data_IF_035749898676
#
_entry.id   IF_035749898676
#
_cell.length_a   1.000
_cell.length_b   1.000
_cell.length_c   1.000
_cell.angle_alpha   90.00
_cell.angle_beta   90.00
_cell.angle_gamma   90.00
#
_symmetry.space_group_name_H-M   'P 1'
#
loop_
_entity.id
_entity.type
_entity.pdbx_description
1 polymer ?
#
# COMPACT_ATOMS: atom_id res chain seq x y z
N UNK A 1 2.12 -31.39 31.67
CA UNK A 1 1.50 -30.07 31.94
C UNK A 1 2.45 -28.77 32.05
N UNK A 2 3.27 -29.05 33.46
CA UNK A 2 4.06 -28.00 33.82
C UNK A 2 4.70 -27.44 32.90
N UNK A 3 5.68 -27.93 32.16
CA UNK A 3 6.34 -27.83 31.48
C UNK A 3 6.46 -26.88 30.46
N UNK A 4 4.57 -26.94 29.45
CA UNK A 4 4.45 -26.58 28.66
C UNK A 4 3.99 -25.27 28.94
N UNK A 5 3.36 -24.82 29.68
CA UNK A 5 2.54 -23.73 30.48
C UNK A 5 3.81 -22.76 30.98
N UNK A 6 5.50 -23.45 31.57
CA UNK A 6 6.46 -22.47 31.96
C UNK A 6 7.43 -22.49 30.79
N UNK A 7 7.13 -22.58 29.05
CA UNK A 7 7.59 -22.47 28.28
C UNK A 7 6.40 -21.52 27.29
N UNK A 8 5.21 -21.73 27.26
CA UNK A 8 4.35 -20.41 26.78
C UNK A 8 4.65 -19.09 27.78
N UNK A 9 4.48 -19.44 29.04
CA UNK A 9 5.36 -17.33 29.89
C UNK A 9 6.49 -17.25 29.54
N UNK A 10 6.95 -18.71 29.50
CA UNK A 10 8.48 -17.92 29.01
C UNK A 10 8.47 -17.58 27.83
N UNK A 11 7.51 -17.70 26.70
CA UNK A 11 7.86 -17.02 25.25
C UNK A 11 6.77 -15.91 25.20
N UNK A 12 5.98 -15.68 26.06
CA UNK A 12 4.80 -14.58 26.09
C UNK A 12 5.81 -13.32 27.30
N UNK A 13 6.35 -14.26 27.78
CA UNK A 13 7.53 -13.09 28.94
C UNK A 13 8.43 -12.95 27.80
N UNK A 14 9.20 -13.70 26.71
CA UNK A 14 10.46 -12.81 26.15
C UNK A 14 9.75 -11.87 25.00
N UNK A 15 8.60 -11.79 24.79
CA UNK A 15 7.93 -11.06 23.91
C UNK A 15 7.90 -9.86 24.45
N UNK A 16 8.29 -9.83 25.50
CA UNK A 16 8.11 -8.35 26.95
C UNK A 16 9.15 -8.08 26.69
N UNK A 17 10.24 -8.65 26.78
CA UNK A 17 11.77 -8.44 27.72
C UNK A 17 12.49 -8.01 26.16
N UNK A 18 12.00 -6.93 25.31
CA UNK A 18 13.64 -6.64 24.64
C UNK A 18 12.99 -6.21 23.38
N UNK A 19 13.06 -4.71 23.60
CA UNK A 19 13.66 -3.67 22.92
C UNK A 19 12.84 -2.02 22.71
N UNK A 20 13.18 -1.16 23.27
CA UNK A 20 12.68 -0.09 22.24
C UNK A 20 13.08 -0.32 20.99
N UNK A 21 12.42 -0.98 20.36
CA UNK A 21 12.47 -1.19 18.78
C UNK A 21 12.12 0.58 17.94
N UNK A 22 12.99 0.86 17.10
CA UNK A 22 12.82 1.94 16.40
C UNK A 22 11.68 2.47 16.34
N UNK A 23 11.10 3.22 16.54
CA UNK A 23 9.64 3.37 16.46
C UNK A 23 9.12 3.89 15.26
N UNK A 24 8.91 2.80 14.13
CA UNK A 24 8.39 2.54 13.02
C UNK A 24 7.69 3.80 12.97
N UNK A 25 6.94 4.80 11.82
CA UNK A 25 6.15 4.89 11.70
C UNK A 25 4.23 3.83 11.15
N UNK A 26 3.89 4.42 10.19
CA UNK A 26 3.28 3.80 9.06
C UNK A 26 3.98 2.34 8.54
N UNK A 27 3.62 1.14 8.41
CA UNK A 27 4.32 0.14 7.73
C UNK A 27 3.45 -0.81 7.04
N UNK A 28 3.35 -0.64 6.05
CA UNK A 28 2.61 -1.68 4.90
C UNK A 28 3.42 -3.08 4.48
N UNK A 29 2.79 -4.41 5.05
CA UNK A 29 2.96 -5.51 3.85
C UNK A 29 1.87 -5.65 3.24
N UNK A 30 1.97 -5.80 2.21
CA UNK A 30 0.30 -6.38 1.19
C UNK A 30 1.19 -7.44 0.27
N UNK A 31 0.38 -8.14 -0.19
CA UNK A 31 0.59 -8.82 -1.30
C UNK A 31 -0.91 -9.45 -2.46
N UNK A 32 -0.68 -8.55 -3.04
CA UNK A 32 -1.74 -8.64 -4.31
C UNK A 32 -1.41 -9.89 -5.11
N UNK A 33 -2.82 -10.89 -5.08
CA UNK A 33 -2.70 -12.08 -6.36
C UNK A 33 -3.82 -11.01 -7.21
N UNK A 34 -3.30 -11.15 -8.45
CA UNK A 34 -4.22 -10.69 -9.33
C UNK A 34 -5.27 -11.78 -9.85
N UNK A 35 -4.60 -12.98 -9.94
CA UNK A 35 -5.74 -13.81 -9.87
C UNK A 35 -6.56 -14.16 -9.23
N UNK A 36 -6.94 -13.41 -7.58
CA UNK A 36 -7.71 -13.52 -6.85
C UNK A 36 -8.67 -12.64 -6.60
N UNK A 37 -9.99 -12.22 -6.56
CA UNK A 37 -11.02 -10.95 -6.48
C UNK A 37 -10.67 -10.33 -4.77
N UNK A 38 -9.98 -10.95 -3.99
CA UNK A 38 -9.22 -10.25 -2.66
C UNK A 38 -8.04 -10.67 -2.22
N UNK A 39 -7.71 -10.01 -1.90
CA UNK A 39 -5.98 -10.14 -1.55
C UNK A 39 -5.51 -9.74 0.02
N UNK A 40 -4.95 -10.29 1.00
CA UNK A 40 -4.47 -9.69 2.39
C UNK A 40 -3.79 -8.27 1.97
N UNK A 41 -3.54 -7.55 3.31
CA UNK A 41 -2.82 -6.54 3.49
C UNK A 41 -2.54 -6.41 5.28
N UNK A 42 -1.36 -5.95 5.83
CA UNK A 42 -0.59 -5.69 7.14
C UNK A 42 -0.71 -4.44 7.38
N UNK A 43 -1.40 -3.02 8.00
CA UNK A 43 -0.42 -1.96 8.61
C UNK A 43 0.09 -1.95 9.64
N UNK A 44 0.67 -1.43 10.33
CA UNK A 44 1.35 -1.24 11.36
C UNK A 44 1.53 0.22 11.75
N UNK A 45 0.87 0.75 12.87
CA UNK A 45 1.77 2.42 13.10
C UNK A 45 2.50 2.29 14.12
N UNK A 46 3.38 2.93 14.88
CA UNK A 46 3.74 2.72 16.11
C UNK A 46 4.15 4.68 16.36
N UNK A 47 3.91 4.89 17.78
CA UNK A 47 4.26 6.10 18.20
C UNK A 47 4.66 6.25 19.58
N UNK A 48 5.72 7.03 19.42
CA UNK A 48 6.26 7.09 20.95
C UNK A 48 5.96 8.42 22.02
N UNK A 49 5.46 8.94 22.77
CA UNK A 49 5.53 10.04 23.23
C UNK A 49 5.96 10.19 24.93
N UNK A 50 6.78 11.11 24.29
CA UNK A 50 7.82 11.23 25.78
C UNK A 50 7.23 12.65 26.63
N UNK A 51 7.39 12.36 28.01
CA UNK A 51 6.79 13.59 28.85
C UNK A 51 8.24 13.90 29.65
N UNK A 52 9.01 15.18 29.57
CA UNK A 52 10.30 14.56 30.19
C UNK A 52 9.48 16.24 31.68
N UNK A 53 10.47 15.73 32.40
CA UNK A 53 10.09 16.46 34.00
C UNK A 53 11.38 16.82 34.46
N UNK A 54 12.14 17.76 33.24
CA UNK A 54 13.71 18.46 34.24
C UNK A 54 14.00 18.37 35.58
N UNK A 55 12.97 18.92 36.25
CA UNK A 55 12.99 20.06 37.62
C UNK A 55 12.17 19.21 38.19
N UNK A 56 11.42 18.09 38.08
CA UNK A 56 10.68 17.10 38.83
C UNK A 56 8.95 17.49 38.58
N UNK A 57 8.67 18.01 39.52
CA UNK A 57 7.01 18.28 39.94
C UNK A 57 6.13 17.11 39.93
N UNK A 58 4.97 17.32 39.58
CA UNK A 58 3.79 16.35 40.37
C UNK A 58 3.45 15.23 39.09
N UNK A 59 4.34 15.53 38.11
CA UNK A 59 4.13 14.55 36.97
C UNK A 59 5.31 13.66 37.24
N UNK A 60 6.23 14.28 37.36
CA UNK A 60 7.87 13.04 38.17
C UNK A 60 6.87 12.76 39.32
N UNK A 61 6.62 13.19 40.23
CA UNK A 61 6.07 12.08 41.24
C UNK A 61 4.84 11.17 41.38
N UNK A 62 4.29 11.70 40.32
CA UNK A 62 3.18 10.73 39.80
C UNK A 62 3.81 9.40 39.21
N UNK A 63 4.24 9.65 38.30
CA UNK A 63 5.12 8.68 36.73
C UNK A 63 6.34 8.14 37.04
N UNK A 64 6.76 8.55 37.90
CA UNK A 64 8.66 8.30 37.35
C UNK A 64 8.84 6.76 38.25
N UNK A 65 7.78 6.30 38.57
CA UNK A 65 7.32 4.70 38.56
C UNK A 65 6.36 3.77 38.42
N UNK A 66 5.96 4.40 38.26
CA UNK A 66 4.39 3.99 37.01
C UNK A 66 4.74 2.89 35.76
N UNK A 67 4.06 2.16 35.90
CA UNK A 67 4.25 1.26 34.47
C UNK A 67 2.84 1.30 34.21
N UNK A 68 1.96 0.51 33.25
CA UNK A 68 0.50 0.15 32.84
C UNK A 68 0.98 -0.46 31.13
N UNK A 69 -0.21 -1.47 30.97
CA UNK A 69 0.15 -1.84 29.43
C UNK A 69 -1.88 -2.26 29.23
N UNK A 70 -2.34 -1.45 28.33
CA UNK A 70 -3.39 -1.78 27.71
C UNK A 70 -3.15 -2.29 26.24
N UNK A 71 -4.22 -3.95 26.23
CA UNK A 71 -3.73 -3.80 24.99
C UNK A 71 -5.09 -4.47 24.50
N UNK A 72 -5.81 -4.90 23.26
CA UNK A 72 -7.08 -5.43 23.22
C UNK A 72 -6.48 -6.06 21.46
N UNK A 73 -7.75 -7.05 21.11
CA UNK A 73 -8.15 -7.16 19.11
C UNK A 73 -9.52 -6.78 19.63
N UNK A 74 -9.62 -7.08 18.20
CA UNK A 74 -11.15 -6.58 18.07
C UNK A 74 -11.16 -7.19 16.35
N UNK A 75 -12.25 -8.01 15.33
CA UNK A 75 -12.04 -8.19 14.34
C UNK A 75 -13.87 -6.95 14.12
N UNK A 76 -14.23 -7.28 12.41
CA UNK A 76 -15.14 -6.79 11.86
C UNK A 76 -16.47 -6.79 12.87
N UNK A 77 -16.82 -7.76 13.55
CA UNK A 77 -18.03 -7.67 14.36
C UNK A 77 -18.33 -6.48 15.24
N UNK A 78 -17.01 -6.22 15.61
CA UNK A 78 -17.05 -4.83 16.52
C UNK A 78 -17.49 -3.48 16.10
N UNK A 79 -18.36 -2.80 16.53
CA UNK A 79 -18.62 -1.51 15.96
C UNK A 79 -17.64 -0.47 15.71
N UNK A 80 -16.52 -0.14 16.79
CA UNK A 80 -15.69 0.26 16.60
C UNK A 80 -14.45 0.11 15.14
N UNK A 81 -14.41 -0.89 15.04
CA UNK A 81 -13.65 -1.75 13.88
C UNK A 81 -14.70 -1.25 12.42
N UNK A 82 -15.90 -1.74 12.94
CA UNK A 82 -16.85 -1.30 11.16
C UNK A 82 -16.40 0.41 11.35
N UNK A 83 -16.56 0.91 12.38
CA UNK A 83 -16.68 2.57 11.97
C UNK A 83 -15.01 2.74 11.62
N UNK A 84 -14.04 2.23 11.97
CA UNK A 84 -12.75 2.34 11.42
C UNK A 84 -12.48 1.61 9.94
N UNK A 85 -13.50 0.75 9.94
CA UNK A 85 -13.47 -0.06 8.24
C UNK A 85 -14.10 1.16 7.19
N UNK A 86 -14.81 1.72 7.60
CA UNK A 86 -16.36 2.73 7.33
C UNK A 86 -15.09 4.06 6.80
N UNK A 87 -14.28 4.55 7.67
CA UNK A 87 -13.42 5.52 7.64
C UNK A 87 -12.37 5.49 6.90
N UNK A 88 -11.67 4.53 6.90
CA UNK A 88 -10.68 4.32 5.58
C UNK A 88 -10.78 4.24 4.58
N UNK A 89 -12.13 3.04 4.13
CA UNK A 89 -12.78 3.31 3.12
C UNK A 89 -13.06 4.74 2.45
N UNK A 90 -13.30 5.25 2.60
CA UNK A 90 -14.01 6.98 2.34
C UNK A 90 -13.17 7.28 2.35
N UNK A 91 -11.67 7.19 2.51
CA UNK A 91 -9.74 7.78 2.57
C UNK A 91 -9.95 7.01 0.45
N UNK A 92 -9.69 5.73 1.05
CA UNK A 92 -9.41 5.08 -0.09
C UNK A 92 -10.52 5.70 -1.23
N UNK A 93 -11.50 5.69 -1.13
CA UNK A 93 -12.48 6.46 -2.19
C UNK A 93 -11.63 8.13 -2.29
N UNK A 94 -11.99 8.83 -1.72
CA UNK A 94 -11.52 10.26 -1.78
C UNK A 94 -10.39 10.54 -2.24
N UNK A 95 -9.32 9.50 -2.37
CA UNK A 95 -7.82 9.03 -3.16
C UNK A 95 -8.36 8.94 -4.27
N UNK A 96 -9.31 8.56 -4.68
CA UNK A 96 -9.81 8.14 -6.13
C UNK A 96 -9.78 6.43 -6.31
N UNK A 97 -9.06 5.94 -5.67
CA UNK A 97 -8.97 4.15 -5.19
C UNK A 97 -10.63 3.64 -5.87
N UNK A 98 -10.50 2.81 -6.50
CA UNK A 98 -11.76 1.84 -6.24
C UNK A 98 -11.88 0.92 -5.40
N UNK A 99 -10.08 0.10 -4.93
CA UNK A 99 -10.70 -0.74 -3.71
C UNK A 99 -11.26 -0.88 -2.69
N UNK A 100 -11.31 -1.76 -2.37
CA UNK A 100 -12.34 -1.37 -0.65
C UNK A 100 -11.40 -2.56 0.45
N UNK A 101 -11.95 -2.14 1.40
CA UNK A 101 -11.06 -3.12 2.38
C UNK A 101 -12.66 -3.74 2.73
N UNK A 102 -12.57 -5.07 2.94
CA UNK A 102 -14.35 -6.05 3.23
C UNK A 102 -14.02 -7.03 4.04
N UNK A 103 -12.68 -6.80 5.06
CA UNK A 103 -12.80 -7.33 6.54
C UNK A 103 -11.31 -6.71 7.04
N UNK A 104 -11.58 -6.56 8.13
CA UNK A 104 -10.65 -5.88 8.93
C UNK A 104 -10.65 -6.58 10.47
N UNK A 105 -9.32 -6.81 11.29
CA UNK A 105 -8.86 -7.42 12.42
C UNK A 105 -8.24 -5.91 12.87
N UNK A 106 -8.15 -5.72 13.99
CA UNK A 106 -7.36 -4.79 15.00
C UNK A 106 -6.87 -5.21 16.26
N UNK A 107 -5.38 -5.06 16.49
CA UNK A 107 -4.75 -5.47 17.40
C UNK A 107 -4.13 -4.04 18.09
N UNK A 108 -4.20 -3.71 19.44
CA UNK A 108 -3.53 -2.71 19.75
C UNK A 108 -2.88 -2.91 20.96
N UNK A 109 -1.82 -2.32 21.13
CA UNK A 109 -0.57 -1.98 22.50
C UNK A 109 -0.55 -0.94 22.84
N UNK A 110 -0.72 -0.03 24.17
CA UNK A 110 -0.25 0.94 24.80
C UNK A 110 0.63 0.52 25.77
N UNK A 111 1.19 1.48 26.36
CA UNK A 111 2.03 0.70 27.17
C UNK A 111 2.80 2.33 27.59
N UNK A 112 2.54 2.96 28.64
CA UNK A 112 3.39 3.90 29.54
C UNK A 112 4.68 3.33 30.51
N UNK A 113 6.01 3.74 30.80
CA UNK A 113 6.63 3.60 31.59
C UNK A 113 6.99 4.64 31.89
N UNK A 114 7.48 4.86 33.17
CA UNK A 114 7.86 6.29 33.83
C UNK A 114 9.32 5.92 34.29
N UNK A 115 10.56 6.72 34.81
CA UNK A 115 11.75 6.94 34.38
C UNK A 115 11.96 7.99 35.34
N UNK A 116 13.05 8.22 35.84
CA UNK A 116 13.70 8.99 36.66
C UNK A 116 13.73 10.78 35.86
N UNK A 117 13.65 10.68 34.55
CA UNK A 117 14.05 12.30 33.55
C UNK A 117 12.85 12.36 32.99
N UNK A 118 12.06 10.87 32.18
CA UNK A 118 10.82 11.20 31.27
C UNK A 118 9.94 9.55 31.74
N UNK A 119 8.76 10.06 30.84
CA UNK A 119 7.94 8.75 30.87
C UNK A 119 7.66 8.64 29.71
N UNK A 120 8.15 7.40 29.23
CA UNK A 120 7.41 7.04 27.68
C UNK A 120 6.08 6.64 27.57
N UNK A 121 5.92 6.68 26.19
CA UNK A 121 3.79 6.04 26.21
C UNK A 121 4.32 5.82 24.85
N UNK A 122 4.29 4.50 24.38
CA UNK A 122 4.42 3.60 23.13
C UNK A 122 3.37 3.07 23.26
N UNK A 123 2.86 3.22 21.86
CA UNK A 123 1.67 3.20 20.98
C UNK A 123 1.89 2.07 19.50
N UNK A 124 1.13 1.30 19.78
CA UNK A 124 1.06 0.46 18.43
C UNK A 124 -0.62 -0.23 18.26
N UNK A 125 -0.41 0.18 16.70
CA UNK A 125 -1.94 -0.34 16.21
C UNK A 125 -1.44 -1.21 15.07
N UNK A 126 -2.29 -2.26 14.50
CA UNK A 126 -2.08 -3.27 13.80
C UNK A 126 -3.45 -3.48 13.48
N UNK A 127 -3.11 -3.44 11.93
CA UNK A 127 -4.53 -3.14 10.96
C UNK A 127 -4.54 -4.44 10.17
N UNK A 128 -5.04 -5.80 10.07
CA UNK A 128 -4.48 -7.05 9.14
C UNK A 128 -5.93 -6.96 8.63
N UNK A 129 -5.98 -7.03 7.00
CA UNK A 129 -7.44 -7.05 6.37
C UNK A 129 -7.50 -7.69 5.51
N UNK A 130 -8.41 -7.39 4.75
CA UNK A 130 -8.42 -7.85 3.23
C UNK A 130 -8.89 -6.81 2.16
N UNK A 131 -8.31 -6.53 1.03
CA UNK A 131 -8.57 -5.86 -0.22
C UNK A 131 -9.42 -6.29 -1.26
N UNK A 132 -9.84 -5.93 -1.52
CA UNK A 132 -11.08 -6.00 -2.58
C UNK A 132 -11.60 -5.43 -3.97
N UNK A 133 -11.94 -5.64 -4.85
CA UNK A 133 -12.18 -4.25 -6.04
C UNK A 133 -11.15 -3.63 -6.54
N UNK A 134 -9.75 -4.37 -5.76
CA UNK A 134 -8.67 -3.47 -6.32
C UNK A 134 -8.49 -3.95 -8.16
N UNK A 135 -9.04 -4.68 -8.53
CA UNK A 135 -8.95 -5.29 -9.86
C UNK A 135 -9.84 -4.05 -10.85
N UNK A 136 -9.33 -3.74 -12.01
CA UNK A 136 -9.57 -2.54 -12.67
C UNK A 136 -10.36 -3.62 -13.66
N UNK A 137 -9.59 -4.15 -14.48
CA UNK A 137 -9.64 -4.62 -15.68
C UNK A 137 -9.18 -5.99 -15.91
N UNK A 138 -9.59 -7.03 -16.45
CA UNK A 138 -9.26 -8.17 -16.82
C UNK A 138 -8.99 -8.48 -18.28
N UNK A 139 -7.82 -8.55 -19.10
CA UNK A 139 -7.82 -9.14 -20.19
C UNK A 139 -7.30 -10.58 -20.03
N UNK A 140 -7.17 -11.30 -21.35
CA UNK A 140 -6.85 -12.56 -21.39
C UNK A 140 -5.27 -13.08 -21.29
N UNK A 141 -4.68 -11.85 -21.02
CA UNK A 141 -3.28 -11.70 -21.33
C UNK A 141 -2.80 -10.66 -19.75
N UNK A 142 -3.25 -9.33 -19.57
CA UNK A 142 -2.94 -8.61 -18.56
C UNK A 142 -4.25 -8.09 -17.86
N UNK A 143 -3.60 -7.93 -16.40
CA UNK A 143 -4.61 -7.34 -15.37
C UNK A 143 -4.27 -5.79 -14.59
N UNK A 144 -4.84 -5.31 -14.52
CA UNK A 144 -4.82 -4.11 -14.40
C UNK A 144 -5.41 -3.59 -12.90
N UNK A 145 -4.35 -3.17 -12.04
CA UNK A 145 -4.48 -3.77 -10.29
C UNK A 145 -4.31 -2.30 -9.71
N UNK A 146 -5.64 -1.49 -8.80
CA UNK A 146 -5.50 -0.50 -8.54
C UNK A 146 -4.50 -0.54 -7.33
N UNK A 147 -3.26 0.43 -7.24
CA UNK A 147 -2.57 0.47 -5.90
C UNK A 147 -2.98 2.08 -4.62
N UNK A 148 -3.96 2.65 -5.39
CA UNK A 148 -4.39 3.71 -4.69
C UNK A 148 -4.71 4.09 -3.02
N UNK A 149 -5.16 2.80 -3.17
CA UNK A 149 -5.59 2.35 -1.54
C UNK A 149 -4.47 2.56 -0.72
N UNK A 150 -3.18 2.01 -0.62
CA UNK A 150 -2.04 2.28 0.07
C UNK A 150 -2.17 3.21 1.43
N UNK A 151 -2.69 4.42 1.15
CA UNK A 151 -2.91 5.32 2.52
C UNK A 151 -4.11 5.37 3.07
N UNK A 152 -3.77 4.09 3.85
CA UNK A 152 -4.89 4.00 4.97
C UNK A 152 -4.49 4.99 6.23
N UNK A 153 -5.59 5.96 6.15
CA UNK A 153 -5.37 6.67 7.45
C UNK A 153 -6.54 7.23 7.74
N UNK A 154 -6.65 7.42 9.31
CA UNK A 154 -7.83 8.21 9.63
C UNK A 154 -7.79 9.76 10.69
N UNK A 155 -8.54 10.35 10.30
CA UNK A 155 -8.36 11.42 11.36
C UNK A 155 -9.30 11.58 12.61
N UNK A 156 -10.68 10.81 12.45
CA UNK A 156 -11.15 10.57 13.64
C UNK A 156 -10.74 9.74 14.61
N UNK A 157 -11.77 9.44 15.65
CA UNK A 157 -11.45 8.90 16.90
C UNK A 157 -11.95 7.65 16.58
N UNK A 158 -11.66 6.83 17.48
CA UNK A 158 -12.05 5.10 17.07
C UNK A 158 -11.73 5.05 18.28
N UNK A 159 -13.16 4.29 18.90
CA UNK A 159 -13.27 3.38 20.58
C UNK A 159 -13.35 2.29 19.72
N UNK A 160 -12.34 1.45 20.46
CA UNK A 160 -12.64 -0.40 20.80
C UNK A 160 -12.24 -0.89 21.94
N UNK A 161 -13.83 -1.33 22.01
CA UNK A 161 -14.43 -1.76 23.68
C UNK A 161 -13.60 -0.63 24.51
N UNK A 162 -14.05 0.46 24.48
CA UNK A 162 -14.22 1.47 25.37
C UNK A 162 -12.68 2.26 25.36
N UNK A 163 -11.83 1.67 24.67
CA UNK A 163 -10.18 2.32 24.35
C UNK A 163 -10.52 3.56 23.19
N UNK A 164 -9.90 4.65 23.41
CA UNK A 164 -9.53 5.23 21.90
C UNK A 164 -8.23 4.57 21.33
N UNK A 165 -8.03 4.36 20.05
CA UNK A 165 -6.88 3.94 19.38
C UNK A 165 -6.03 4.55 18.64
N UNK A 166 -7.00 5.76 17.82
CA UNK A 166 -6.13 6.44 17.25
C UNK A 166 -5.62 7.86 17.69
N UNK A 167 -6.35 8.54 18.57
CA UNK A 167 -5.99 9.69 19.06
C UNK A 167 -5.28 9.64 20.67
N UNK A 168 -3.95 9.49 20.69
CA UNK A 168 -3.03 9.56 21.48
C UNK A 168 -3.59 10.09 22.94
N UNK A 169 -4.34 11.16 23.07
CA UNK A 169 -4.59 11.76 24.03
C UNK A 169 -5.73 11.35 24.88
N UNK A 170 -7.00 10.67 23.75
CA UNK A 170 -8.11 10.31 24.31
C UNK A 170 -8.18 8.99 25.25
N UNK A 171 -6.59 8.37 24.93
CA UNK A 171 -6.16 7.25 26.13
C UNK A 171 -5.86 7.65 27.49
N UNK A 172 -5.29 8.84 27.09
CA UNK A 172 -4.71 9.59 28.83
C UNK A 172 -6.36 9.57 29.82
N UNK A 173 -7.46 9.90 29.02
CA UNK A 173 -8.48 10.67 29.86
C UNK A 173 -8.68 9.21 30.44
N UNK A 174 -8.82 8.12 30.41
CA UNK A 174 -9.08 6.79 31.01
C UNK A 174 -7.89 6.20 32.17
N UNK A 175 -7.05 6.08 30.67
CA UNK A 175 -5.92 5.16 31.90
C UNK A 175 -5.38 6.23 32.81
N UNK A 176 -4.61 7.25 32.59
CA UNK A 176 -4.15 8.49 32.95
C UNK A 176 -4.24 10.16 32.90
N UNK A 177 -5.51 10.31 33.97
CA UNK A 177 -6.38 11.39 34.10
C UNK A 177 -5.42 12.35 34.77
N UNK A 178 -4.42 12.42 35.22
CA UNK A 178 -3.86 13.06 35.79
C UNK A 178 -3.08 13.64 34.16
N UNK A 179 -2.53 13.07 33.58
CA UNK A 179 -1.96 13.46 32.86
C UNK A 179 -2.72 14.25 31.46
N UNK A 180 -3.99 13.56 31.43
CA UNK A 180 -5.25 14.37 30.29
C UNK A 180 -5.55 15.46 30.85
N UNK A 181 -5.40 15.74 32.14
CA UNK A 181 -6.11 17.31 32.92
C UNK A 181 -4.81 18.06 32.74
N UNK A 182 -3.55 17.77 32.73
CA UNK A 182 -2.37 18.78 32.71
C UNK A 182 -2.40 19.06 31.28
N UNK A 183 -2.32 18.67 30.07
CA UNK A 183 -2.35 18.64 28.85
C UNK A 183 -3.67 19.01 28.39
N UNK A 184 -5.15 19.23 28.69
CA UNK A 184 -5.62 19.58 28.04
C UNK A 184 -5.76 20.68 28.21
N UNK A 185 -6.37 21.49 26.75
CA UNK A 185 -6.11 23.48 26.72
C UNK A 185 -4.95 23.59 26.56
N UNK A 186 -4.09 23.09 26.66
CA UNK A 186 -2.45 23.30 26.47
C UNK A 186 -1.75 23.11 24.76
N UNK A 187 -0.97 23.52 24.66
CA UNK A 187 0.17 23.43 23.69
C UNK A 187 0.46 21.82 23.24
N UNK A 188 0.57 21.20 24.69
CA UNK A 188 0.47 19.54 24.09
C UNK A 188 -0.69 18.87 23.75
N UNK A 189 -1.90 19.32 23.94
CA UNK A 189 -2.72 19.16 23.34
C UNK A 189 -2.77 18.48 21.56
N UNK A 190 -2.18 19.94 21.24
CA UNK A 190 -1.83 19.97 19.77
C UNK A 190 -0.99 18.74 19.25
N UNK A 191 0.35 18.39 20.00
CA UNK A 191 1.06 17.25 20.11
C UNK A 191 0.38 15.98 20.42
N UNK A 192 -0.55 15.75 21.12
CA UNK A 192 -1.23 14.51 21.58
C UNK A 192 -2.68 14.11 21.17
N UNK A 193 -3.42 15.35 20.43
CA UNK A 193 -4.20 15.17 19.01
C UNK A 193 -3.74 14.45 17.83
N UNK A 194 -2.62 14.29 16.95
CA UNK A 194 -1.66 14.00 16.14
C UNK A 194 -2.29 12.47 16.09
N UNK A 195 -3.05 12.33 15.05
CA UNK A 195 -3.51 10.53 14.88
C UNK A 195 -2.55 9.79 14.82
N UNK A 196 -2.57 8.61 15.26
CA UNK A 196 -1.91 7.68 15.09
C UNK A 196 -1.85 6.56 13.83
N UNK A 197 -2.93 6.44 13.49
CA UNK A 197 -3.83 5.77 12.30
C UNK A 197 -3.29 6.60 10.81
N UNK A 198 -1.82 7.32 10.45
CA UNK A 198 -1.97 8.10 9.17
C UNK A 198 -0.77 7.15 8.56
N UNK A 199 -1.00 6.86 7.08
CA UNK A 199 -0.06 6.43 6.26
C UNK A 199 0.00 6.93 4.85
N UNK A 200 -0.12 8.21 5.33
CA UNK A 200 -0.29 9.57 3.81
C UNK A 200 0.91 9.43 3.29
N UNK A 201 1.94 9.65 3.88
CA UNK A 201 3.18 9.66 3.01
C UNK A 201 3.68 8.13 2.26
N UNK A 202 2.86 6.95 2.88
CA UNK A 202 2.99 5.60 1.77
C UNK A 202 2.26 6.09 0.55
N UNK A 203 1.19 6.86 0.04
CA UNK A 203 0.63 7.08 -0.69
C UNK A 203 1.17 8.16 -1.41
N UNK A 204 1.40 9.02 -1.33
CA UNK A 204 2.45 9.88 -1.52
C UNK A 204 4.03 10.07 -2.26
N UNK A 205 4.44 9.03 -1.29
CA UNK A 205 5.48 8.87 -2.13
C UNK A 205 5.71 7.95 -3.92
N UNK A 206 5.65 8.53 -4.98
CA UNK A 206 5.40 7.91 -5.70
C UNK A 206 5.95 6.64 -6.30
N UNK A 207 5.76 5.66 -6.37
CA UNK A 207 6.05 4.16 -6.81
C UNK A 207 7.16 4.00 -7.54
N UNK A 208 7.26 5.23 -9.20
CA UNK A 208 8.62 4.99 -9.59
C UNK A 208 9.95 5.33 -8.52
N UNK A 209 9.82 6.22 -7.36
CA UNK A 209 10.84 6.44 -6.25
C UNK A 209 10.83 5.00 -5.56
N UNK A 210 10.09 3.97 -5.49
CA UNK A 210 10.29 2.93 -4.84
C UNK A 210 11.36 2.01 -5.30
N UNK A 211 12.15 0.96 -4.66
CA UNK A 211 12.77 0.22 -4.92
C UNK A 211 11.92 -0.89 -5.71
N UNK A 212 12.36 -1.10 -6.75
CA UNK A 212 11.80 -2.47 -7.36
C UNK A 212 12.31 -3.45 -7.60
N UNK A 213 11.82 -4.69 -7.13
CA UNK A 213 12.44 -6.13 -7.79
C UNK A 213 11.87 -6.83 -8.58
N UNK A 214 12.21 -7.40 -9.31
CA UNK A 214 11.39 -8.84 -10.29
C UNK A 214 12.39 -10.05 -9.78
N UNK A 215 11.73 -10.81 -9.48
CA UNK A 215 11.73 -12.28 -9.17
C UNK A 215 11.35 -13.15 -10.59
N UNK A 216 11.86 -13.59 -11.65
CA UNK A 216 11.96 -14.00 -12.91
C UNK A 216 11.74 -15.64 -12.71
N UNK A 217 11.98 -16.38 -11.51
CA UNK A 217 12.75 -17.58 -11.65
C UNK A 217 11.17 -19.04 -10.78
N UNK A 218 10.69 -18.05 -9.52
CA UNK A 218 9.33 -18.25 -8.93
C UNK A 218 10.00 -19.39 -8.02
N UNK A 219 11.28 -19.96 -7.75
CA UNK A 219 12.25 -20.90 -6.59
C UNK A 219 12.29 -20.09 -5.64
N UNK A 220 10.86 -20.20 -4.74
CA UNK A 220 11.29 -19.47 -4.22
C UNK A 220 11.47 -20.23 -2.07
N UNK A 221 12.45 -20.62 -2.84
CA UNK A 221 13.03 -22.55 -1.54
C UNK A 221 13.84 -21.81 -0.51
N UNK A 222 14.84 -20.10 -0.95
CA UNK A 222 15.03 -19.50 0.16
C UNK A 222 14.40 -17.91 0.45
N UNK A 223 13.25 -17.54 -0.33
CA UNK A 223 12.73 -16.62 -0.50
C UNK A 223 12.33 -15.79 1.04
N UNK A 224 11.66 -16.77 2.09
CA UNK A 224 11.74 -16.27 3.22
C UNK A 224 12.45 -15.85 3.87
N UNK A 225 14.15 -16.25 3.39
CA UNK A 225 15.27 -14.99 4.23
C UNK A 225 15.52 -14.32 3.81
N UNK A 226 14.94 -13.92 2.70
CA UNK A 226 14.57 -12.10 2.01
C UNK A 226 13.54 -11.30 2.07
N UNK A 227 12.60 -12.37 3.54
CA UNK A 227 11.57 -11.66 3.60
C UNK A 227 9.95 -11.89 2.25
N UNK A 228 10.32 -12.46 1.24
CA UNK A 228 9.11 -12.99 0.88
C UNK A 228 8.57 -14.03 1.28
N UNK A 229 6.93 -14.25 1.08
CA UNK A 229 6.23 -14.83 1.83
C UNK A 229 6.00 -16.19 1.04
N UNK A 230 5.66 -17.25 1.72
CA UNK A 230 6.19 -18.77 1.18
C UNK A 230 4.90 -18.93 0.40
N UNK A 231 3.45 -18.52 0.54
CA UNK A 231 2.67 -18.89 -0.96
C UNK A 231 2.98 -18.44 -2.21
N UNK A 232 3.63 -17.44 -2.55
CA UNK A 232 4.18 -16.79 -3.82
C UNK A 232 5.29 -18.09 -4.67
N UNK A 233 5.64 -18.80 -3.67
CA UNK A 233 6.13 -20.23 -4.11
C UNK A 233 5.95 -20.76 -5.78
N UNK A 234 6.63 -20.57 -6.54
CA UNK A 234 6.47 -21.09 -7.94
C UNK A 234 5.94 -20.05 -9.05
N UNK A 235 5.62 -18.93 -8.44
CA UNK A 235 5.09 -17.70 -9.23
C UNK A 235 6.59 -16.75 -9.80
N UNK A 236 5.94 -16.04 -10.84
CA UNK A 236 7.15 -14.90 -11.22
C UNK A 236 6.77 -13.59 -10.04
N UNK A 237 7.22 -12.72 -9.54
CA UNK A 237 7.23 -11.96 -8.22
C UNK A 237 7.64 -10.48 -8.99
N UNK A 238 6.64 -9.50 -8.83
CA UNK A 238 7.33 -8.25 -8.69
C UNK A 238 7.31 -7.36 -7.02
N UNK A 239 8.01 -6.78 -6.59
CA UNK A 239 8.25 -6.31 -5.38
C UNK A 239 8.64 -4.85 -5.56
N UNK A 240 7.81 -3.84 -4.88
CA UNK A 240 8.09 -2.52 -4.59
C UNK A 240 8.28 -2.17 -2.85
N UNK A 241 9.56 -1.70 -2.85
CA UNK A 241 9.77 -1.47 -1.20
C UNK A 241 9.86 0.08 -0.89
N UNK A 242 9.95 0.46 -0.25
CA UNK A 242 9.67 1.90 0.21
C UNK A 242 10.58 1.82 1.75
N UNK A 243 11.32 3.23 2.43
CA UNK A 243 11.76 3.16 3.48
C UNK A 243 13.66 3.17 3.78
N UNK A 244 14.18 3.40 2.54
CA UNK A 244 15.74 3.48 3.03
C UNK A 244 15.89 4.95 2.21
N UNK A 245 16.75 5.55 3.25
CA UNK A 245 17.05 6.91 2.95
C UNK A 245 17.95 6.78 1.28
N UNK A 246 17.20 6.88 0.11
CA UNK A 246 17.90 7.28 -1.03
C UNK A 246 18.01 8.35 -1.63
N UNK A 247 18.74 8.76 -3.18
CA UNK A 247 18.83 9.69 -4.04
C UNK A 247 17.29 9.91 -4.45
N UNK A 248 16.48 8.89 -4.67
CA UNK A 248 15.21 8.80 -5.02
C UNK A 248 14.07 8.65 -3.98
N UNK A 249 14.08 8.19 -2.87
CA UNK A 249 13.04 8.18 -1.95
C UNK A 249 13.12 9.54 -0.98
N UNK A 250 14.86 10.30 -0.81
CA UNK A 250 14.77 11.40 -0.61
C UNK A 250 15.14 11.08 1.27
N UNK A 251 15.53 11.69 1.75
CA UNK A 251 16.29 11.50 3.44
C UNK A 251 15.14 10.91 3.93
N UNK A 252 14.79 10.18 4.44
CA UNK A 252 13.94 9.53 5.49
C UNK A 252 14.42 10.18 7.29
N UNK A 253 13.37 10.71 7.75
CA UNK A 253 13.37 11.60 9.10
C UNK A 253 12.70 11.26 9.89
N UNK A 254 12.64 11.32 11.23
CA UNK A 254 12.12 11.12 12.29
C UNK A 254 10.87 12.03 11.99
N UNK A 255 9.50 12.51 12.01
CA UNK A 255 8.59 13.47 12.72
C UNK A 255 8.93 13.45 13.99
N UNK A 256 9.02 14.60 14.42
CA UNK A 256 8.90 14.69 15.76
C UNK A 256 8.08 16.43 16.02
N UNK A 257 7.49 16.14 16.92
CA UNK A 257 6.69 17.41 17.27
C UNK A 257 7.02 17.74 18.83
N UNK A 258 6.89 19.00 18.98
CA UNK A 258 7.33 19.10 20.40
C UNK A 258 6.20 20.59 21.10
N UNK A 259 5.61 20.25 22.24
CA UNK A 259 5.21 21.37 23.05
C UNK A 259 5.76 21.48 24.41
N UNK A 260 6.14 22.94 25.21
CA UNK A 260 5.93 23.40 26.93
C UNK A 260 5.12 23.42 27.13
N UNK A 261 5.00 22.70 28.69
CA UNK A 261 3.54 22.87 29.43
C UNK A 261 4.33 23.34 30.39
N UNK A 262 3.92 24.52 31.07
CA UNK A 262 3.73 25.10 32.21
C UNK A 262 2.96 25.26 33.08
N UNK A 263 3.01 23.74 34.11
CA UNK A 263 2.00 23.75 34.58
C UNK A 263 2.65 24.12 36.60
N UNK A 264 3.01 23.17 37.17
CA UNK A 264 3.25 23.05 38.59
C UNK A 264 5.24 23.06 38.19
N UNK A 265 5.52 22.89 37.38
CA UNK A 265 6.81 22.97 36.72
C UNK A 265 7.07 23.07 35.28
N UNK A 266 8.05 23.08 34.46
CA UNK A 266 7.97 22.81 33.42
C UNK A 266 7.94 21.45 32.89
N UNK A 267 7.47 21.62 32.15
CA UNK A 267 7.34 19.87 31.17
C UNK A 267 7.64 19.83 29.58
N UNK A 268 8.42 18.91 29.20
CA UNK A 268 8.44 18.99 27.55
C UNK A 268 7.36 17.41 26.59
N UNK A 269 6.80 17.73 26.14
CA UNK A 269 6.07 16.44 25.61
C UNK A 269 6.74 17.20 24.15
N UNK A 270 6.81 15.57 24.09
CA UNK A 270 7.52 15.35 22.68
C UNK A 270 6.93 13.86 21.75
N UNK A 271 6.12 13.94 20.70
CA UNK A 271 5.87 12.86 19.79
C UNK A 271 6.64 12.49 18.89
N UNK A 272 7.49 11.49 18.40
CA UNK A 272 8.21 10.55 18.12
C UNK A 272 7.73 10.08 17.06
N UNK A 273 8.01 9.78 16.01
CA UNK A 273 7.34 8.71 14.96
C UNK A 273 8.52 8.47 14.11
N UNK A 274 9.17 7.43 13.91
CA UNK A 274 10.12 7.29 12.44
C UNK A 274 9.02 7.70 11.07
N UNK A 275 10.17 7.00 10.00
CA UNK A 275 9.50 7.12 8.45
C UNK A 275 8.69 6.16 8.73
N UNK A 276 7.88 6.11 7.38
CA UNK A 276 7.08 5.26 6.83
C UNK A 276 7.79 4.38 6.02
N UNK A 277 7.25 2.97 6.02
CA UNK A 277 7.95 2.14 5.39
C UNK A 277 7.00 1.30 4.32
N UNK A 278 6.82 0.72 3.42
CA UNK A 278 6.23 -0.32 2.28
C UNK A 278 7.05 -1.13 2.20
N UNK A 279 5.93 -2.66 2.08
CA UNK A 279 6.60 -3.74 1.03
C UNK A 279 5.19 -3.95 0.28
N UNK A 280 5.30 -3.70 -0.75
CA UNK A 280 4.28 -4.04 -1.86
C UNK A 280 4.60 -5.26 -3.02
N UNK A 281 4.00 -6.54 -2.84
CA UNK A 281 4.41 -7.92 -3.69
C UNK A 281 3.24 -7.66 -4.37
N UNK A 282 3.35 -7.92 -5.99
CA UNK A 282 2.25 -8.78 -7.11
C UNK A 282 2.70 -10.17 -7.44
N UNK A 283 1.44 -11.09 -7.41
CA UNK A 283 2.15 -11.85 -8.65
C UNK A 283 2.30 -12.01 -9.90
N UNK A 284 3.28 -12.13 -10.80
CA UNK A 284 3.55 -11.65 -11.89
C UNK A 284 4.41 -10.46 -12.13
N UNK A 285 4.49 -10.32 -14.02
CA UNK A 285 5.62 -9.54 -13.59
C UNK A 285 4.51 -7.75 -14.14
N UNK A 286 4.71 -6.85 -12.85
CA UNK A 286 4.42 -5.67 -12.96
C UNK A 286 4.87 -4.37 -13.84
N UNK A 287 4.37 -3.89 -14.19
CA UNK A 287 4.69 -2.09 -15.09
C UNK A 287 3.90 -1.31 -14.29
N UNK A 288 4.43 -0.18 -13.27
CA UNK A 288 3.77 1.00 -13.30
C UNK A 288 3.58 1.56 -14.03
N UNK A 289 1.87 2.22 -13.80
CA UNK A 289 0.95 2.89 -14.98
C UNK A 289 0.08 4.09 -14.09
N UNK A 290 -0.56 5.09 -14.63
CA UNK A 290 -1.32 6.20 -13.71
C UNK A 290 -2.57 5.94 -14.66
N UNK A 291 -3.60 5.74 -13.89
CA UNK A 291 -4.73 6.07 -14.55
C UNK A 291 -5.64 6.76 -13.59
N UNK A 292 -6.51 7.97 -14.62
CA UNK A 292 -6.80 9.03 -13.85
C UNK A 292 -6.40 10.11 -12.61
N UNK A 293 -4.58 9.98 -12.35
CA UNK A 293 -4.03 10.39 -11.68
C UNK A 293 -3.76 9.19 -10.01
N UNK A 294 -4.20 7.97 -10.29
CA UNK A 294 -4.13 6.62 -9.62
C UNK A 294 -2.98 5.38 -9.91
N UNK A 295 -2.53 5.63 -9.25
CA UNK A 295 -1.18 4.75 -9.14
C UNK A 295 -1.87 2.96 -9.76
N UNK A 296 -1.22 2.94 -10.35
CA UNK A 296 -1.58 1.03 -10.98
C UNK A 296 -0.75 0.16 -11.26
N UNK A 297 -0.89 -0.63 -11.51
CA UNK A 297 -0.14 -1.80 -11.97
C UNK A 297 -0.55 -2.70 -13.06
N UNK A 298 0.26 -2.89 -14.41
CA UNK A 298 -0.22 -4.10 -15.50
C UNK A 298 0.70 -4.77 -15.14
N UNK A 299 -0.34 -5.97 -15.10
CA UNK A 299 0.72 -7.31 -14.56
C UNK A 299 -0.17 -8.20 -15.66
N UNK A 300 1.23 -8.83 -15.78
CA UNK A 300 1.46 -10.19 -16.82
C UNK A 300 1.84 -11.74 -16.14
N UNK A 301 1.63 -12.87 -17.11
CA UNK A 301 2.21 -14.09 -16.19
C UNK A 301 3.91 -13.93 -16.30
N UNK A 302 4.34 -13.23 -17.17
CA UNK A 302 5.82 -13.53 -17.86
C UNK A 302 6.24 -12.10 -18.11
N UNK A 303 8.00 -11.79 -18.16
CA UNK A 303 8.20 -10.53 -18.44
C UNK A 303 8.00 -10.17 -19.72
N UNK A 304 8.28 -8.83 -20.41
CA UNK A 304 8.23 -8.89 -21.97
C UNK A 304 9.94 -9.49 -22.31
N UNK A 305 10.02 -10.37 -23.84
CA UNK A 305 10.93 -10.83 -24.31
C UNK A 305 12.03 -10.15 -24.39
N UNK A 306 11.84 -8.88 -24.06
CA UNK A 306 13.36 -8.03 -23.84
C UNK A 306 13.95 -7.44 -22.77
N UNK A 307 12.86 -7.74 -21.37
CA UNK A 307 13.08 -7.64 -19.96
C UNK A 307 14.54 -8.08 -19.75
N UNK A 308 15.47 -6.62 -19.58
CA UNK A 308 16.81 -6.94 -18.53
C UNK A 308 16.45 -6.43 -17.12
N UNK A 309 16.40 -6.92 -16.14
CA UNK A 309 16.74 -6.26 -15.04
C UNK A 309 17.42 -5.03 -14.93
N UNK A 310 16.68 -4.03 -14.85
CA UNK A 310 17.13 -2.66 -14.38
C UNK A 310 16.58 -2.11 -13.14
N UNK A 311 17.35 -1.69 -12.27
CA UNK A 311 17.00 -1.21 -10.75
C UNK A 311 16.18 -0.25 -10.73
N UNK A 312 15.61 0.35 -11.63
CA UNK A 312 15.05 1.96 -12.26
C UNK A 312 13.28 1.50 -12.45
N UNK A 313 13.45 0.16 -12.49
CA UNK A 313 11.72 -0.19 -12.71
C UNK A 313 10.80 0.86 -13.83
N UNK A 314 11.49 1.21 -14.84
CA UNK A 314 11.47 1.85 -15.89
C UNK A 314 11.53 0.66 -17.08
N UNK A 315 10.43 0.71 -17.58
CA UNK A 315 9.83 -0.34 -18.72
C UNK A 315 9.04 -0.09 -20.05
N UNK A 316 9.48 -0.69 -20.88
CA UNK A 316 9.00 0.40 -21.95
C UNK A 316 7.27 0.70 -22.69
N UNK A 317 7.55 1.52 -22.94
CA UNK A 317 5.88 2.04 -23.30
C UNK A 317 5.42 1.19 -23.92
N UNK A 318 5.39 0.37 -24.48
CA UNK A 318 4.56 -0.69 -25.57
C UNK A 318 3.84 -1.41 -24.63
N UNK A 319 3.45 -1.67 -23.23
CA UNK A 319 2.53 -2.41 -22.22
C UNK A 319 1.24 -1.73 -22.36
N UNK A 320 1.51 -0.48 -22.38
CA UNK A 320 0.24 0.88 -21.99
C UNK A 320 -0.58 1.59 -23.04
N UNK A 321 0.03 1.40 -24.43
CA UNK A 321 -0.95 2.07 -24.87
C UNK A 321 -1.94 1.14 -25.62
N UNK A 322 -1.09 -0.13 -25.53
CA UNK A 322 -2.51 -0.65 -25.84
C UNK A 322 -3.98 -1.10 -25.05
N UNK A 323 -4.05 -0.07 -24.23
CA UNK A 323 -4.98 -0.08 -23.10
C UNK A 323 -5.62 1.59 -22.66
N UNK A 324 -4.79 2.68 -23.04
CA UNK A 324 -5.26 3.77 -22.55
C UNK A 324 -6.25 4.04 -24.18
N UNK A 325 -6.15 3.40 -25.08
CA UNK A 325 -7.38 3.08 -26.27
C UNK A 325 -8.88 2.90 -25.91
N UNK A 326 -8.42 1.85 -24.71
CA UNK A 326 -9.72 0.97 -24.25
C UNK A 326 -10.35 1.06 -22.84
N UNK A 327 -9.70 2.06 -22.02
CA UNK A 327 -10.27 2.42 -21.17
C UNK A 327 -11.07 3.77 -21.04
N UNK A 328 -10.44 4.52 -21.73
CA UNK A 328 -11.01 5.70 -22.58
C UNK A 328 -12.82 5.45 -22.76
N UNK A 329 -13.03 3.83 -23.62
CA UNK A 329 -13.99 3.47 -24.09
C UNK A 329 -15.00 2.69 -22.70
N UNK A 330 -14.48 2.43 -21.48
CA UNK A 330 -15.05 1.98 -20.48
C UNK A 330 -15.61 2.99 -19.46
N UNK A 331 -14.58 3.76 -19.27
CA UNK A 331 -15.12 5.21 -18.42
C UNK A 331 -16.25 6.02 -18.53
N UNK A 332 -16.38 6.27 -19.65
CA UNK A 332 -17.47 6.94 -20.34
C UNK A 332 -18.74 6.01 -20.63
N UNK A 333 -18.85 4.68 -20.77
CA UNK A 333 -19.25 3.73 -20.81
C UNK A 333 -20.43 3.50 -19.66
N UNK A 334 -19.49 3.39 -18.56
CA UNK A 334 -19.98 3.16 -17.30
C UNK A 334 -20.97 4.47 -16.82
N UNK A 335 -20.06 5.49 -16.67
CA UNK A 335 -20.69 7.19 -16.51
C UNK A 335 -22.23 7.19 -17.80
N UNK A 336 -22.45 6.84 -18.55
CA UNK A 336 -23.75 6.90 -19.38
C UNK A 336 -24.32 6.14 -19.13
N UNK A 337 -24.15 4.90 -18.96
CA UNK A 337 -25.07 3.29 -18.81
C UNK A 337 -25.51 3.45 -17.15
N UNK A 338 -24.87 3.86 -15.84
CA UNK A 338 -25.43 3.48 -14.78
C UNK A 338 -26.45 4.98 -14.93
N UNK A 339 -26.16 5.99 -15.15
CA UNK A 339 -27.30 7.20 -15.44
C UNK A 339 -28.59 7.30 -16.44
N UNK A 340 -28.81 5.79 -17.27
CA UNK A 340 -29.41 5.45 -18.07
C UNK A 340 -30.56 4.30 -17.66
N UNK A 341 -29.63 3.75 -16.73
CA UNK A 341 -30.13 2.53 -15.95
C UNK A 341 -30.94 3.40 -14.86
N UNK A 342 -30.37 4.10 -13.83
CA UNK A 342 -31.04 4.66 -12.96
C UNK A 342 -32.49 5.46 -13.55
N UNK A 343 -32.65 5.88 -14.57
CA UNK A 343 -33.42 6.73 -15.00
C UNK A 343 -34.78 6.05 -15.65
N UNK A 344 -34.67 5.03 -16.03
CA UNK A 344 -35.69 3.52 -16.82
C UNK A 344 -35.60 1.93 -16.12
N UNK A 345 -35.83 2.70 -14.65
CA UNK A 345 -36.16 1.14 -14.06
C UNK A 345 -38.23 1.25 -14.29
N UNK A 346 -38.96 0.61 -15.05
CA UNK A 346 -39.92 0.05 -15.58
C UNK A 346 -39.77 -1.03 -14.20
N UNK A 347 -41.00 -0.29 -13.63
CA UNK A 347 -41.67 -1.75 -12.35
C UNK A 347 -42.33 -2.52 -12.92
N UNK A 348 -41.60 -3.63 -13.04
CA UNK A 348 -42.21 -4.75 -13.15
C UNK A 348 -41.05 -6.26 -13.61
N UNK A 349 -41.44 -7.21 -13.41
CA UNK A 349 -40.29 -8.76 -13.63
C UNK A 349 -39.71 -8.77 -15.02
N UNK A 350 -38.63 -8.50 -14.87
CA UNK A 350 -37.85 -8.97 -16.37
C UNK A 350 -37.48 -10.47 -15.65
N UNK A 351 -37.78 -11.28 -17.03
CA UNK A 351 -37.68 -12.83 -17.50
C UNK A 351 -38.01 -13.47 -18.32
N UNK A 352 -37.65 -14.22 -18.82
CA UNK A 352 -37.75 -15.34 -19.97
C UNK A 352 -38.91 -15.18 -21.19
N UNK A 353 -39.17 -13.98 -21.99
CA UNK A 353 -40.37 -14.22 -22.17
C UNK A 353 -41.69 -15.74 -22.82
N UNK A 354 -42.37 -15.84 -21.55
CA UNK A 354 -43.05 -17.53 -21.64
C UNK A 354 -43.50 -17.73 -23.21
N UNK A 355 -43.50 -16.87 -24.40
CA UNK A 355 -43.85 -17.31 -25.45
C UNK A 355 -42.68 -18.18 -26.26
N UNK A 356 -41.75 -17.88 -25.90
CA UNK A 356 -40.29 -18.90 -26.18
C UNK A 356 -40.27 -20.18 -25.35
N UNK A 357 -41.19 -20.79 -24.73
CA UNK A 357 -41.07 -21.65 -24.36
C UNK A 357 -42.12 -22.90 -24.54
N UNK A 358 -41.57 -23.97 -24.62
CA UNK A 358 -42.26 -25.60 -24.94
C UNK A 358 -42.11 -26.42 -23.77
N UNK A 359 -43.10 -26.86 -23.84
CA UNK A 359 -43.37 -27.81 -22.85
C UNK A 359 -43.44 -29.41 -23.11
N UNK A 360 -41.96 -30.32 -22.77
CA UNK A 360 -41.70 -31.33 -22.92
C UNK A 360 -42.59 -32.53 -21.61
N UNK A 361 -43.28 -33.64 -22.41
CA UNK A 361 -43.88 -34.21 -21.02
C UNK A 361 -42.84 -35.20 -21.01
N UNK A 362 -41.52 -35.43 -20.06
CA UNK A 362 -41.04 -36.68 -20.16
C UNK A 362 -41.87 -38.01 -19.33
N UNK A 363 -41.80 -39.39 -20.11
CA UNK A 363 -42.04 -40.12 -19.77
C UNK A 363 -43.09 -40.90 -20.76
N UNK A 364 -42.98 -41.96 -21.39
CA UNK A 364 -43.28 -42.89 -22.10
C UNK A 364 -43.09 -44.07 -22.07
N UNK A 365 -42.75 -44.64 -20.85
CA UNK A 365 -41.48 -45.94 -20.99
C UNK A 365 -41.78 -46.52 -19.58
N UNK A 366 -42.31 -47.46 -19.45
CA UNK A 366 -42.51 -47.84 -17.41
C UNK A 366 -42.78 -47.22 -16.52
N UNK A 367 -44.19 -48.07 -16.19
CA UNK A 367 -45.22 -46.91 -15.73
C UNK A 367 -45.17 -47.10 -14.02
N UNK A 368 -45.01 -45.33 -14.15
CA UNK A 368 -44.29 -44.92 -12.51
C UNK A 368 -45.56 -44.01 -12.55
N UNK A 369 -46.01 -43.50 -11.56
CA UNK A 369 -46.42 -42.23 -11.02
C UNK A 369 -45.71 -40.56 -11.77
N UNK A 370 -46.58 -40.12 -12.42
CA UNK A 370 -46.32 -39.00 -12.87
C UNK A 370 -46.98 -37.55 -11.77
N UNK A 371 -45.36 -36.74 -11.89
CA UNK A 371 -45.26 -35.79 -11.24
C UNK A 371 -45.36 -34.58 -12.01
N UNK A 372 -46.11 -33.16 -12.02
CA UNK A 372 -46.59 -32.35 -12.68
C UNK A 372 -45.92 -31.21 -12.87
N UNK A 373 -44.62 -31.66 -12.43
CA UNK A 373 -43.26 -30.72 -12.97
C UNK A 373 -42.43 -31.70 -14.32
N UNK A 374 -43.21 -30.69 -15.39
CA UNK A 374 -42.60 -30.19 -17.09
C UNK A 374 -41.38 -29.54 -17.10
N UNK A 375 -40.15 -29.52 -17.59
CA UNK A 375 -39.14 -29.22 -17.93
C UNK A 375 -39.75 -28.22 -18.92
N UNK A 376 -39.46 -26.88 -19.25
CA UNK A 376 -39.53 -26.55 -20.60
C UNK A 376 -38.25 -26.02 -21.07
N UNK A 377 -38.00 -26.44 -22.25
CA UNK A 377 -37.06 -25.77 -23.14
C UNK A 377 -37.36 -24.77 -24.55
N UNK A 378 -36.77 -24.26 -24.81
CA UNK A 378 -36.60 -23.75 -25.55
C UNK A 378 -36.86 -23.92 -27.12
N UNK A 379 -37.78 -23.24 -27.49
CA UNK A 379 -37.91 -23.68 -29.44
C UNK A 379 -37.12 -23.96 -30.46
N UNK A 380 -36.37 -23.60 -30.10
CA UNK A 380 -34.71 -23.38 -31.35
C UNK A 380 -33.64 -23.32 -30.38
N UNK A 381 -32.59 -24.88 -30.92
CA UNK A 381 -31.05 -24.50 -30.04
C UNK A 381 -29.83 -24.15 -31.43
N UNK A 382 -30.60 -23.17 -32.19
CA UNK A 382 -29.61 -22.65 -33.17
C UNK A 382 -28.53 -22.47 -32.90
N UNK A 383 -28.02 -21.39 -31.77
CA UNK A 383 -27.03 -20.52 -31.48
C UNK A 383 -26.32 -21.19 -30.49
N UNK A 384 -27.19 -22.86 -30.16
CA UNK A 384 -25.78 -23.66 -29.33
C UNK A 384 -24.62 -24.48 -29.77
N UNK A 385 -24.70 -24.41 -31.33
CA UNK A 385 -23.63 -25.03 -31.62
C UNK A 385 -22.82 -24.28 -32.93
N UNK A 386 -22.53 -22.83 -32.26
CA UNK A 386 -21.36 -22.30 -32.56
C UNK A 386 -20.11 -22.00 -31.98
N UNK A 387 -20.16 -22.74 -30.52
CA UNK A 387 -19.12 -22.88 -29.70
C UNK A 387 -18.39 -24.21 -29.35
N UNK A 388 -18.60 -25.37 -30.31
CA UNK A 388 -17.56 -26.54 -30.16
C UNK A 388 -17.17 -27.25 -31.44
N UNK A 389 -15.54 -26.07 -31.40
CA UNK A 389 -14.40 -26.24 -32.30
C UNK A 389 -13.57 -25.60 -31.60
N UNK A 390 -12.59 -25.75 -30.68
CA UNK A 390 -11.34 -24.75 -30.23
C UNK A 390 -10.68 -25.63 -29.23
N UNK A 391 -10.85 -27.02 -29.09
CA UNK A 391 -9.95 -28.24 -28.42
C UNK A 391 -9.52 -29.34 -29.08
N UNK A 392 -9.90 -29.58 -30.12
CA UNK A 392 -9.95 -31.02 -31.01
C UNK A 392 -8.39 -30.88 -31.66
N UNK A 393 -8.44 -29.50 -31.81
CA UNK A 393 -7.24 -29.60 -33.03
C UNK A 393 -5.72 -29.72 -32.37
N UNK A 394 -5.07 -29.66 -31.68
CA UNK A 394 -3.76 -29.54 -31.01
C UNK A 394 -2.80 -30.35 -31.06
N UNK A 395 -3.39 -31.80 -31.38
CA UNK A 395 -2.87 -32.73 -31.63
C UNK A 395 -2.31 -33.98 -32.87
N UNK A 396 -1.31 -33.14 -33.54
CA UNK A 396 -0.05 -33.70 -34.42
C UNK A 396 0.37 -33.36 -35.67
N UNK A 397 1.76 -33.00 -35.45
CA UNK A 397 2.69 -32.91 -36.87
C UNK A 397 3.76 -32.13 -35.87
N UNK A 398 4.85 -32.87 -35.55
CA UNK A 398 5.93 -33.11 -36.39
C UNK A 398 7.07 -32.37 -36.91
N UNK A 399 8.36 -32.29 -36.22
CA UNK A 399 9.56 -31.19 -36.48
C UNK A 399 10.03 -30.98 -38.03
N UNK A 400 10.28 -29.75 -38.57
CA UNK A 400 12.13 -30.25 -38.86
C UNK A 400 12.90 -29.18 -38.55
N UNK A 401 14.14 -29.60 -38.12
CA UNK A 401 15.57 -29.68 -38.56
C UNK A 401 16.20 -27.94 -38.91
N UNK A 402 17.20 -27.58 -38.26
CA UNK A 402 18.06 -26.85 -38.43
C UNK A 402 18.44 -26.78 -39.94
N UNK A 403 19.18 -25.12 -39.61
CA UNK A 403 20.19 -24.57 -40.53
C UNK A 403 20.57 -23.60 -40.03
N UNK A 404 22.32 -22.96 -39.51
CA UNK A 404 22.78 -22.29 -39.69
C UNK A 404 23.40 -20.95 -40.82
N UNK A 405 23.79 -20.13 -40.77
CA UNK A 405 25.03 -19.53 -40.93
C UNK A 405 25.21 -18.49 -40.54
N UNK A 406 26.83 -18.64 -39.72
CA UNK A 406 27.69 -17.22 -39.73
C UNK A 406 28.26 -15.97 -39.04
N UNK A 407 28.78 -16.25 -38.55
CA UNK A 407 29.72 -14.78 -38.03
C UNK A 407 29.90 -13.69 -38.80
N UNK A 408 29.68 -12.58 -37.81
CA UNK A 408 30.68 -11.01 -38.37
C UNK A 408 31.05 -10.99 -37.10
N UNK A 409 32.47 -11.00 -36.87
CA UNK A 409 33.45 -10.44 -35.72
C UNK A 409 33.64 -9.13 -35.90
N UNK A 410 33.09 -8.01 -34.82
CA UNK A 410 33.62 -6.94 -34.81
C UNK A 410 34.30 -6.54 -33.48
N UNK A 411 35.55 -6.45 -33.33
CA UNK A 411 36.12 -5.82 -32.15
C UNK A 411 36.11 -4.73 -31.89
N UNK A 412 36.33 -4.26 -30.85
CA UNK A 412 36.93 -2.69 -30.38
C UNK A 412 36.04 -1.90 -29.32
N UNK A 413 36.29 -1.49 -28.32
CA UNK A 413 37.05 -1.57 -27.02
C UNK A 413 36.58 -0.69 -25.65
N UNK A 414 37.24 -1.18 -24.63
CA UNK A 414 36.41 -0.54 -23.54
C UNK A 414 37.97 0.52 -23.30
N UNK A 415 37.72 1.84 -22.76
CA UNK A 415 38.52 2.82 -22.18
C UNK A 415 38.22 2.40 -20.56
N UNK A 416 39.42 2.27 -19.92
CA UNK A 416 39.48 2.48 -18.42
C UNK A 416 39.18 3.70 -17.37
N UNK A 417 38.92 3.36 -16.43
CA UNK A 417 38.95 4.51 -15.37
C UNK A 417 40.09 5.53 -15.25
N UNK A 418 39.34 6.81 -14.82
CA UNK A 418 40.27 8.14 -14.73
C UNK A 418 39.01 8.70 -13.74
N UNK A 419 38.88 8.37 -12.23
CA UNK A 419 39.58 9.64 -11.39
C UNK A 419 38.78 10.95 -11.36
N UNK A 420 38.09 11.82 -10.76
CA UNK A 420 37.87 12.84 -10.25
C UNK A 420 36.80 13.65 -11.05
N UNK A 421 35.43 13.95 -10.72
CA UNK A 421 34.88 15.32 -9.94
C UNK A 421 33.72 15.23 -9.26
N UNK A 422 33.59 16.34 -8.66
CA UNK A 422 32.92 17.11 -7.23
C UNK A 422 31.55 16.87 -7.87
N UNK A 423 30.89 16.82 -7.00
CA UNK A 423 29.18 16.93 -6.56
C UNK A 423 28.93 18.79 -6.19
N UNK A 424 28.16 19.27 -6.64
CA UNK A 424 27.60 20.46 -6.07
C UNK A 424 26.06 20.68 -6.76
N UNK A 425 24.80 20.83 -6.20
CA UNK A 425 23.45 21.38 -6.45
C UNK A 425 23.50 22.51 -5.03
N UNK A 426 22.77 23.68 -5.61
CA UNK A 426 22.76 24.80 -5.12
C UNK A 426 21.51 25.04 -3.93
N UNK A 427 21.81 23.46 -2.86
CA UNK A 427 21.39 23.76 -1.67
C UNK A 427 22.34 24.41 -0.80
N UNK A 428 23.97 24.41 -1.10
CA UNK A 428 25.28 24.08 0.14
C UNK A 428 25.72 25.83 0.45
N UNK A 429 25.09 26.43 -0.92
CA UNK A 429 25.61 27.85 -0.37
C UNK A 429 25.01 28.63 -0.34
N UNK A 430 23.67 28.69 0.59
CA UNK A 430 22.94 29.76 1.09
C UNK A 430 23.73 30.14 2.51
N UNK A 431 24.90 29.02 2.96
CA UNK A 431 25.78 29.16 4.27
C UNK A 431 26.78 29.47 4.36
N UNK A 432 27.77 29.62 2.83
CA UNK A 432 28.91 30.08 2.54
C UNK A 432 28.39 30.96 1.34
N UNK A 433 28.35 32.56 2.09
CA UNK A 433 28.14 33.65 0.86
C UNK A 433 29.12 33.52 0.04
N UNK A 434 29.33 32.98 -1.35
CA UNK A 434 29.83 32.84 -2.26
C UNK A 434 29.11 32.73 -3.28
N UNK A 435 29.16 33.59 -4.36
CA UNK A 435 27.74 33.90 -5.17
C UNK A 435 28.52 32.76 -6.38
N UNK A 436 27.66 31.81 -6.71
CA UNK A 436 27.72 30.59 -7.77
C UNK A 436 28.26 31.29 -9.26
N UNK A 437 29.82 31.00 -9.06
CA UNK A 437 30.69 31.58 -9.79
C UNK A 437 30.89 30.16 -11.13
N UNK A 438 30.01 29.83 -12.15
CA UNK A 438 29.66 29.29 -13.16
C UNK A 438 30.77 29.27 -14.04
N UNK A 439 31.66 29.48 -14.12
CA UNK A 439 32.83 29.98 -14.96
C UNK A 439 33.87 28.93 -14.45
N UNK A 440 33.70 28.19 -13.92
CA UNK A 440 35.27 27.48 -13.30
C UNK A 440 34.60 25.71 -13.32
N UNK A 441 33.41 25.49 -13.41
CA UNK A 441 32.99 23.55 -13.40
C UNK A 441 31.87 23.68 -14.25
N UNK A 442 32.25 23.16 -15.82
CA UNK A 442 31.74 22.94 -16.59
C UNK A 442 30.56 22.47 -17.05
N UNK A 443 29.08 22.27 -16.09
CA UNK A 443 27.93 22.17 -15.83
C UNK A 443 27.32 22.72 -14.57
N UNK A 444 26.15 23.34 -15.37
CA UNK A 444 25.26 24.56 -14.32
C UNK A 444 23.73 23.80 -14.90
N UNK A 445 23.17 23.95 -13.51
CA UNK A 445 21.76 23.71 -13.42
C UNK A 445 21.22 24.67 -12.94
N UNK A 446 20.25 24.77 -14.40
CA UNK A 446 19.42 26.39 -14.15
C UNK A 446 18.22 25.74 -14.19
N UNK A 447 17.48 26.39 -12.95
CA UNK A 447 16.26 26.22 -12.57
C UNK A 447 15.31 27.64 -12.25
N UNK A 448 14.72 27.20 -12.22
CA UNK A 448 13.85 28.92 -12.39
C UNK A 448 13.75 29.64 -10.68
N UNK A 449 14.61 28.42 -10.30
CA UNK A 449 14.68 29.55 -8.65
C UNK A 449 16.07 29.69 -8.47
N UNK A 450 17.34 29.77 -9.63
CA UNK A 450 18.71 29.89 -9.49
C UNK A 450 19.02 31.19 -10.43
N UNK A 451 19.36 32.30 -9.81
CA UNK A 451 20.07 33.65 -9.94
C UNK A 451 21.23 33.72 -11.00
N UNK A 452 21.10 32.82 -10.99
CA UNK A 452 22.80 32.98 -12.23
C UNK A 452 22.93 33.65 -13.26
N UNK A 453 23.37 34.43 -12.90
CA UNK A 453 23.38 36.10 -13.83
C UNK A 453 24.90 35.57 -15.61
N UNK A 454 25.06 34.40 -15.70
CA UNK A 454 25.47 33.26 -16.86
C UNK A 454 24.63 33.96 -17.95
N UNK A 455 24.85 34.16 -18.89
CA UNK A 455 24.58 34.08 -20.44
C UNK A 455 24.01 32.91 -20.77
N UNK A 456 24.13 31.43 -20.33
CA UNK A 456 23.64 30.33 -20.34
C UNK A 456 22.40 29.76 -20.20
N UNK A 457 22.20 30.61 -18.79
CA UNK A 457 20.94 30.31 -17.94
C UNK A 457 19.46 31.84 -18.49
N UNK A 458 20.07 32.47 -19.23
CA UNK A 458 19.33 33.77 -19.75
C UNK A 458 18.60 32.88 -21.14
N UNK A 459 19.04 32.32 -22.25
CA UNK A 459 18.21 31.83 -23.28
C UNK A 459 17.21 31.03 -22.75
N UNK A 460 17.84 29.62 -21.61
CA UNK A 460 16.55 28.52 -21.49
C UNK A 460 15.61 29.33 -20.24
N UNK A 461 15.17 30.19 -19.68
CA UNK A 461 14.72 31.34 -18.78
C UNK A 461 13.47 31.89 -19.95
N UNK A 462 13.88 32.15 -21.18
CA UNK A 462 13.22 32.77 -22.38
C UNK A 462 12.07 31.69 -22.71
N UNK A 463 12.62 30.50 -23.10
CA UNK A 463 11.94 29.23 -23.86
C UNK A 463 11.13 28.77 -22.79
N UNK A 464 10.45 28.70 -20.99
CA UNK A 464 9.92 28.44 -20.40
C UNK A 464 8.71 29.51 -19.73
N UNK A 465 8.90 30.63 -20.61
CA UNK A 465 7.31 31.58 -20.80
C UNK A 465 6.21 31.85 -21.26
#
# INVERSE_FOLDING_TARGET
>A
MTKAIILTILLAGLIVIGTSAPAWGAQLDTRINPNNAESPFKMSYLKTIFIEYPDGGVLFDALSTSQWIVSGTADSTNPGVQELMSNLNNGIQSDGSQARISDLNVIYEFQLKGRSIQTSIDYRVVLEGTITDYIITEDSQKQLVDLGWRGLTTTSPIQINGIEINIPLGVLETEEPLLYNTFVGTEAESVLNRELINADFILEQPLTNWHFLFDPTGINADASTFGLDASIAGFVVSSWTMGESSIREGRQVERVYEAEVMADELYIIRSVQSTDTANLSSIGFGALDLLDGVEIIGVTPTPPADYMTTSTGGFPIMIIYGMAGLAAVGGIGFFIISSRSMKNQAQGQQGIDPSNLVGYQTSASSGGYQTNRGEAHLKDDTDYNQTRSVYEDMQKETLPQETLPEEIVSTQTMPSAGEDDAACGCAASAEIGSECDCEMQGSCLCDATCQCNADVCKEHVHEMS
#
